data_IF_532319875644
#
_entry.id   IF_532319875644
#
_cell.length_a   1.000
_cell.length_b   1.000
_cell.length_c   1.000
_cell.angle_alpha   90.00
_cell.angle_beta   90.00
_cell.angle_gamma   90.00
#
_symmetry.space_group_name_H-M   'P 1'
#
loop_
_entity.id
_entity.type
_entity.pdbx_description
1 polymer ?
#
# COMPACT_ATOMS: atom_id res chain seq x y z
N UNK A 1 36.64 -23.20 6.37
CA UNK A 1 36.23 -23.05 4.88
C UNK A 1 35.43 -23.07 4.45
N UNK A 2 34.13 -22.38 4.74
CA UNK A 2 32.65 -22.49 4.41
C UNK A 2 32.52 -21.53 3.26
N UNK A 3 32.12 -22.32 2.21
CA UNK A 3 31.83 -21.70 0.69
C UNK A 3 30.63 -21.37 0.77
N UNK A 4 30.36 -20.28 0.89
CA UNK A 4 28.86 -19.52 0.76
C UNK A 4 28.08 -20.04 -1.01
N UNK A 5 27.70 -20.66 -1.07
CA UNK A 5 27.02 -21.44 -2.14
C UNK A 5 26.04 -20.38 -2.56
N UNK A 6 25.89 -19.29 -2.91
CA UNK A 6 25.02 -18.47 -3.91
C UNK A 6 24.28 -19.32 -5.13
N UNK A 7 23.74 -20.17 -5.02
CA UNK A 7 23.23 -20.94 -5.95
C UNK A 7 22.34 -19.79 -6.62
N UNK A 8 22.93 -19.59 -8.40
CA UNK A 8 21.48 -18.88 -9.05
C UNK A 8 20.62 -19.87 -9.75
N UNK A 9 19.32 -19.92 -9.02
CA UNK A 9 18.10 -21.00 -9.09
C UNK A 9 17.24 -19.81 -10.24
N UNK A 10 16.26 -19.86 -11.39
CA UNK A 10 15.67 -19.52 -11.88
C UNK A 10 14.07 -19.33 -10.80
N UNK A 11 13.76 -18.46 -10.33
CA UNK A 11 12.40 -18.24 -10.17
C UNK A 11 11.47 -18.94 -10.66
N UNK A 12 10.14 -19.71 -9.85
CA UNK A 12 9.69 -20.15 -10.82
C UNK A 12 8.42 -19.13 -10.84
N UNK A 13 7.74 -19.60 -11.75
CA UNK A 13 5.95 -18.87 -12.64
C UNK A 13 5.09 -18.48 -10.91
N UNK A 14 5.16 -16.99 -10.92
CA UNK A 14 4.00 -16.35 -9.66
C UNK A 14 2.65 -15.74 -10.85
N UNK A 15 1.58 -15.82 -9.74
CA UNK A 15 0.42 -15.03 -10.10
C UNK A 15 0.37 -14.10 -9.45
N UNK A 16 0.67 -12.98 -10.17
CA UNK A 16 0.75 -11.71 -9.24
C UNK A 16 -0.84 -11.17 -9.30
N UNK A 17 -1.30 -11.32 -10.78
CA UNK A 17 -2.85 -10.55 -10.54
C UNK A 17 -3.49 -11.30 -11.43
N UNK A 18 -4.87 -11.45 -10.68
CA UNK A 18 -6.58 -12.39 -11.76
C UNK A 18 -7.43 -11.61 -11.08
N UNK A 19 -8.13 -11.01 -11.58
CA UNK A 19 -9.27 -10.30 -11.39
C UNK A 19 -10.20 -10.36 -12.06
N UNK A 20 -11.46 -9.72 -12.22
CA UNK A 20 -12.74 -9.28 -12.93
C UNK A 20 -12.80 -7.97 -12.60
N UNK A 21 -13.43 -7.20 -13.54
CA UNK A 21 -14.00 -6.13 -13.03
C UNK A 21 -14.98 -5.24 -13.92
N UNK A 22 -16.39 -5.04 -13.07
CA UNK A 22 -17.58 -4.68 -13.69
C UNK A 22 -18.10 -3.09 -12.85
N UNK A 23 -18.28 -1.75 -13.50
CA UNK A 23 -18.56 -0.78 -12.99
C UNK A 23 -18.08 -0.68 -12.06
N UNK A 24 -16.74 -0.40 -11.92
CA UNK A 24 -16.17 -0.56 -10.36
C UNK A 24 -15.91 -1.28 -9.16
N UNK A 25 -16.93 -2.63 -9.52
CA UNK A 25 -16.31 -3.78 -8.28
C UNK A 25 -15.48 -4.56 -9.28
N UNK A 26 -14.77 -4.83 -8.63
CA UNK A 26 -13.69 -5.50 -8.55
C UNK A 26 -13.25 -6.87 -7.87
N UNK A 27 -12.84 -8.23 -8.23
CA UNK A 27 -13.48 -9.34 -7.79
C UNK A 27 -12.00 -10.46 -8.26
N UNK A 28 -10.73 -10.52 -6.98
CA UNK A 28 -10.17 -12.06 -7.76
C UNK A 28 -8.60 -11.55 -6.83
N UNK A 29 -7.37 -11.63 -7.51
CA UNK A 29 -6.08 -11.61 -6.97
C UNK A 29 -5.17 -10.30 -7.27
N UNK A 30 -4.91 -9.66 -6.61
CA UNK A 30 -4.54 -8.24 -7.06
C UNK A 30 -3.49 -7.34 -5.66
N UNK A 31 -3.13 -6.36 -5.94
CA UNK A 31 -2.59 -5.48 -4.67
C UNK A 31 -3.63 -4.95 -3.84
N UNK A 32 -3.34 -5.11 -2.71
CA UNK A 32 -4.23 -3.86 -1.60
C UNK A 32 -4.22 -2.89 -1.93
N UNK A 33 -5.71 -1.55 -1.96
CA UNK A 33 -5.73 -0.87 -1.95
C UNK A 33 -5.53 0.27 -1.08
N UNK A 34 -5.06 -0.25 -0.03
CA UNK A 34 -4.01 0.44 0.88
C UNK A 34 -2.67 0.78 0.26
N UNK A 35 -2.21 0.68 -0.66
CA UNK A 35 -0.74 0.88 -1.47
C UNK A 35 -1.21 0.74 -2.93
N UNK A 36 -2.44 0.87 -3.75
CA UNK A 36 -2.45 1.08 -5.01
C UNK A 36 -3.39 2.46 -4.95
N UNK A 37 -4.64 2.81 -3.65
CA UNK A 37 -5.27 3.59 -4.27
C UNK A 37 -4.26 5.21 -3.80
N UNK A 38 -3.85 5.02 -2.68
CA UNK A 38 -2.63 6.04 -2.51
C UNK A 38 -1.06 6.40 -3.12
N UNK A 39 -1.32 5.38 -4.15
CA UNK A 39 -0.35 5.53 -5.34
C UNK A 39 1.18 5.52 -4.69
N UNK A 40 0.87 4.01 -3.95
CA UNK A 40 2.31 3.69 -3.22
C UNK A 40 3.31 5.02 -2.49
N UNK A 41 4.14 4.41 -2.38
CA UNK A 41 5.51 5.12 -1.94
C UNK A 41 6.00 6.24 -2.83
N UNK A 42 5.59 6.57 -3.91
CA UNK A 42 6.45 6.98 -5.11
C UNK A 42 6.95 6.50 -5.80
N UNK A 43 7.01 7.28 -7.00
CA UNK A 43 8.23 6.62 -8.39
C UNK A 43 9.32 6.21 -8.42
N UNK A 44 9.99 5.80 -7.43
CA UNK A 44 11.56 5.22 -7.05
C UNK A 44 11.88 3.93 -7.43
N UNK A 45 12.77 3.21 -8.01
CA UNK A 45 13.07 1.62 -8.29
C UNK A 45 13.31 1.49 -7.31
N UNK A 46 13.55 1.48 -5.89
CA UNK A 46 13.29 1.48 -4.86
C UNK A 46 12.54 2.14 -3.94
N UNK A 47 11.38 2.35 -3.77
CA UNK A 47 9.82 2.80 -2.90
C UNK A 47 10.08 1.92 -1.55
N UNK A 48 10.94 0.84 -1.50
CA UNK A 48 10.79 -0.08 -0.06
C UNK A 48 12.22 0.28 0.91
N UNK A 49 12.38 1.55 1.13
CA UNK A 49 13.20 2.12 1.81
C UNK A 49 12.80 2.07 3.35
N UNK A 50 11.26 2.72 3.15
CA UNK A 50 10.45 2.21 4.90
C UNK A 50 9.33 1.27 3.94
N UNK A 51 9.12 -0.26 4.41
CA UNK A 51 7.87 -0.62 4.03
C UNK A 51 6.56 0.44 3.99
N UNK A 52 5.57 0.34 3.38
CA UNK A 52 4.27 1.02 3.11
C UNK A 52 2.82 0.49 3.66
N UNK A 53 3.13 -1.28 3.76
CA UNK A 53 2.44 -2.39 3.08
C UNK A 53 2.58 -3.33 2.51
N UNK A 54 2.05 -4.40 2.72
CA UNK A 54 2.18 -6.09 2.10
C UNK A 54 1.27 -5.32 0.84
N UNK A 55 1.76 -6.34 -0.68
CA UNK A 55 1.24 -6.24 -1.95
C UNK A 55 0.08 -7.31 -1.92
N UNK A 56 0.41 -8.16 -1.95
CA UNK A 56 -0.67 -9.16 -2.78
C UNK A 56 -1.66 -9.93 -1.37
N UNK A 57 -3.13 -9.77 -2.19
CA UNK A 57 -3.90 -10.18 -1.28
C UNK A 57 -5.27 -10.19 -2.43
N UNK A 58 -6.03 -11.28 -1.59
CA UNK A 58 -7.60 -11.40 -2.76
C UNK A 58 -8.63 -10.53 -2.49
N UNK A 59 -9.12 -10.00 -3.43
CA UNK A 59 -9.87 -8.35 -2.81
C UNK A 59 -11.44 -8.69 -3.84
N UNK A 60 -12.46 -8.43 -2.61
CA UNK A 60 -13.62 -7.52 -2.94
C UNK A 60 -13.66 -6.03 -2.97
N UNK A 61 -13.26 -5.40 -4.00
CA UNK A 61 -13.20 -3.84 -3.83
C UNK A 61 -14.11 -3.28 -4.67
N UNK A 62 -14.74 -1.84 -4.31
CA UNK A 62 -15.45 -0.90 -5.13
C UNK A 62 -14.51 0.56 -5.62
N UNK A 63 -14.58 0.80 -6.68
CA UNK A 63 -14.08 2.24 -7.01
C UNK A 63 -15.31 2.70 -7.44
N UNK A 64 -15.36 4.25 -6.79
CA UNK A 64 -16.06 5.07 -7.36
C UNK A 64 -15.56 6.36 -7.74
N UNK A 65 -15.78 6.67 -8.68
CA UNK A 65 -14.91 8.01 -9.12
C UNK A 65 -16.87 9.07 -9.89
N UNK A 66 -16.86 10.15 -8.99
CA UNK A 66 -17.39 10.94 -9.15
C UNK A 66 -17.54 12.08 -10.67
N UNK A 67 -16.24 11.77 -11.34
CA UNK A 67 -16.14 12.71 -12.75
C UNK A 67 -15.58 13.76 -12.66
N UNK A 68 -16.03 14.39 -10.79
CA UNK A 68 -15.65 15.75 -11.01
C UNK A 68 -13.61 16.34 -10.67
N UNK A 69 -13.31 14.96 -10.04
CA UNK A 69 -11.93 14.87 -9.10
C UNK A 69 -11.74 13.73 -7.99
N UNK A 70 -13.21 14.04 -7.62
CA UNK A 70 -13.59 12.90 -6.33
C UNK A 70 -13.50 11.55 -6.72
N UNK A 71 -12.79 10.82 -5.96
CA UNK A 71 -12.98 9.05 -6.24
C UNK A 71 -12.72 8.78 -4.76
N UNK A 72 -13.41 7.41 -4.56
CA UNK A 72 -13.49 7.12 -3.45
C UNK A 72 -12.85 5.42 -3.97
N UNK A 73 -12.82 4.62 -2.76
CA UNK A 73 -12.31 3.10 -2.77
C UNK A 73 -12.98 2.65 -1.05
N UNK A 74 -13.69 1.54 -1.35
CA UNK A 74 -13.79 0.60 -0.46
C UNK A 74 -13.49 -1.11 -0.78
N UNK A 75 -12.54 -1.76 0.10
CA UNK A 75 -12.42 -3.10 -0.43
C UNK A 75 -11.92 -3.97 0.82
N UNK A 76 -12.59 -5.30 0.78
CA UNK A 76 -12.73 -6.26 1.61
C UNK A 76 -11.31 -6.94 1.62
N UNK A 77 -10.40 -7.65 2.29
CA UNK A 77 -8.87 -8.27 2.06
C UNK A 77 -8.89 -9.31 2.55
N UNK A 78 -8.37 -10.33 1.97
CA UNK A 78 -7.76 -11.52 2.79
C UNK A 78 -6.50 -11.32 2.95
N UNK A 79 -5.80 -10.19 2.72
CA UNK A 79 -4.12 -10.26 2.63
C UNK A 79 -3.40 -11.51 2.27
N UNK A 80 -2.27 -11.42 3.29
CA UNK A 80 -1.18 -12.61 2.32
C UNK A 80 -0.15 -13.16 3.67
N UNK A 81 0.36 -14.35 3.68
CA UNK A 81 1.63 -14.59 4.50
C UNK A 81 0.71 -15.21 5.54
N UNK A 82 2.18 -15.26 6.84
CA UNK A 82 1.66 -16.15 7.88
C UNK A 82 0.78 -15.32 8.41
N UNK A 83 1.72 -14.09 8.34
CA UNK A 83 0.58 -12.81 9.59
C UNK A 83 -0.42 -12.35 9.32
N UNK A 84 -0.25 -12.03 7.63
CA UNK A 84 -1.62 -10.97 6.73
C UNK A 84 -2.61 -11.31 6.47
N UNK A 85 -2.72 -13.00 6.42
CA UNK A 85 -3.62 -13.81 5.95
C UNK A 85 -4.91 -13.78 6.90
N UNK A 86 -5.92 -13.75 6.80
CA UNK A 86 -7.18 -13.51 7.65
C UNK A 86 -7.40 -15.03 8.17
N UNK A 87 -7.58 -14.92 9.68
CA UNK A 87 -7.54 -16.16 10.45
C UNK A 87 -8.87 -16.52 10.66
N UNK A 88 -10.27 -15.99 10.53
CA UNK A 88 -11.21 -15.60 10.87
C UNK A 88 -12.08 -15.56 9.52
N UNK A 89 -13.69 -15.19 9.78
CA UNK A 89 -14.44 -14.45 8.56
C UNK A 89 -14.61 -13.41 8.50
N UNK A 90 -14.26 -12.08 9.24
CA UNK A 90 -14.20 -11.08 8.99
C UNK A 90 -13.30 -10.65 8.34
N UNK A 91 -12.99 -9.93 7.10
CA UNK A 91 -11.83 -9.60 6.36
C UNK A 91 -11.22 -8.21 6.61
N UNK A 92 -10.02 -8.07 6.29
CA UNK A 92 -9.31 -6.85 6.06
C UNK A 92 -9.96 -5.52 5.42
N UNK A 93 -10.33 -4.85 5.99
CA UNK A 93 -11.13 -3.54 5.25
C UNK A 93 -10.36 -2.37 5.29
N UNK A 94 -10.25 -2.18 3.74
CA UNK A 94 -9.58 -1.13 3.95
C UNK A 94 -10.16 0.19 2.98
N UNK A 95 -10.80 1.24 3.17
CA UNK A 95 -11.38 2.61 2.87
C UNK A 95 -9.97 4.02 2.32
N UNK A 96 -10.73 4.48 1.10
CA UNK A 96 -10.19 5.40 0.79
C UNK A 96 -10.79 6.44 0.05
N UNK A 97 -9.80 7.55 0.51
CA UNK A 97 -10.69 9.02 -0.53
C UNK A 97 -9.66 10.04 -1.52
N UNK A 98 -9.77 10.10 -2.35
CA UNK A 98 -9.04 11.37 -3.23
C UNK A 98 -9.78 12.24 -3.88
N UNK A 99 -9.37 13.26 -3.64
CA UNK A 99 -9.37 14.74 -4.56
C UNK A 99 -8.74 14.98 -5.12
N UNK A 100 -8.92 14.88 -6.61
CA UNK A 100 -7.24 15.45 -7.90
C UNK A 100 -7.94 16.87 -8.64
N UNK A 101 -7.23 17.85 -8.83
CA UNK A 101 -7.27 18.87 -9.36
C UNK A 101 -5.91 19.50 -10.42
N UNK A 102 -6.31 20.47 -11.39
CA UNK A 102 -5.05 20.70 -12.44
C UNK A 102 -3.90 20.82 -11.42
N UNK A 103 -3.60 21.40 -9.84
CA UNK A 103 -2.26 21.45 -8.80
C UNK A 103 -2.19 20.14 -8.60
N UNK A 104 -2.87 18.98 -8.85
CA UNK A 104 -2.20 17.85 -7.97
C UNK A 104 -3.29 16.93 -7.02
N UNK A 105 -3.07 16.27 -6.33
CA UNK A 105 -3.92 15.31 -5.35
C UNK A 105 -3.74 15.71 -3.77
N UNK A 106 -4.87 15.57 -3.30
CA UNK A 106 -4.89 15.06 -2.06
C UNK A 106 -5.67 13.51 -1.52
N UNK A 107 -4.80 12.39 -1.34
CA UNK A 107 -5.36 11.03 -1.10
C UNK A 107 -5.14 10.76 0.60
N UNK A 108 -6.10 9.96 0.96
CA UNK A 108 -6.00 9.20 1.99
C UNK A 108 -6.85 7.73 2.30
N UNK A 109 -5.89 6.93 2.78
CA UNK A 109 -6.20 5.60 2.86
C UNK A 109 -6.05 5.30 4.75
N UNK A 110 -7.36 4.43 4.65
CA UNK A 110 -7.03 3.69 6.18
C UNK A 110 -7.59 1.89 6.22
N UNK A 111 -6.97 1.59 6.65
CA UNK A 111 -7.08 0.15 6.78
C UNK A 111 -7.15 -0.61 8.26
N UNK A 112 -8.26 -1.59 8.61
CA UNK A 112 -8.46 -2.34 9.45
C UNK A 112 -7.92 -3.75 9.63
N UNK A 113 -7.08 -4.03 10.26
CA UNK A 113 -6.03 -5.71 10.22
C UNK A 113 -7.03 -6.41 11.41
N UNK A 114 -7.37 -7.25 10.39
CA UNK A 114 -8.76 -7.89 11.74
C UNK A 114 -7.92 -8.98 12.35
N UNK A 115 -6.77 -9.48 11.91
CA UNK A 115 -5.97 -10.55 12.58
C UNK A 115 -5.89 -9.97 14.18
N UNK A 116 -5.39 -8.65 14.38
CA UNK A 116 -4.77 -8.00 15.45
C UNK A 116 -5.68 -7.23 15.76
N UNK A 117 -6.94 -6.75 15.21
CA UNK A 117 -7.96 -5.74 15.50
C UNK A 117 -7.17 -4.01 15.53
N UNK A 118 -6.25 -4.18 14.41
CA UNK A 118 -5.39 -2.56 14.85
C UNK A 118 -5.57 -1.88 13.07
N UNK A 119 -5.34 -0.48 13.67
CA UNK A 119 -5.90 0.48 12.59
C UNK A 119 -4.29 1.04 12.18
N UNK A 120 -4.16 1.10 10.74
CA UNK A 120 -3.24 1.72 10.00
C UNK A 120 -4.04 2.74 9.09
N UNK A 121 -3.11 4.09 8.70
CA UNK A 121 -3.56 4.98 7.79
C UNK A 121 -2.31 5.68 7.13
N UNK A 122 -2.60 6.33 6.18
CA UNK A 122 -1.88 7.23 5.27
C UNK A 122 -2.63 8.06 4.53
N UNK A 123 -1.88 9.69 5.12
CA UNK A 123 -2.73 10.54 3.39
C UNK A 123 -1.05 11.48 2.85
N UNK A 124 -1.58 11.20 1.48
CA UNK A 124 -0.71 11.91 0.95
C UNK A 124 -0.67 12.99 -0.08
N UNK A 125 0.00 13.89 -0.12
CA UNK A 125 -0.40 15.26 -1.12
C UNK A 125 0.97 14.97 -2.09
N UNK A 126 0.32 15.41 -3.46
CA UNK A 126 0.67 15.41 -4.61
C UNK A 126 0.94 16.77 -5.02
N UNK A 127 1.80 17.63 -5.57
CA UNK A 127 1.87 18.63 -6.40
C UNK A 127 2.39 19.02 -7.30
N UNK A 128 2.07 19.61 -8.76
CA UNK A 128 2.83 20.07 -9.72
C UNK A 128 3.13 21.06 -9.31
N UNK A 129 4.75 21.37 -9.17
CA UNK A 129 5.10 22.69 -8.75
C UNK A 129 5.43 23.53 -10.23
N UNK A 130 5.47 22.95 -11.06
CA UNK A 130 5.69 23.16 -12.63
C UNK A 130 5.54 22.57 -13.15
N UNK A 131 5.75 22.65 -14.51
CA UNK A 131 5.35 21.83 -16.07
C UNK A 131 6.26 20.93 -15.99
N UNK A 132 7.55 20.87 -15.38
CA UNK A 132 8.84 19.98 -15.27
C UNK A 132 8.86 19.57 -13.48
N UNK A 133 8.41 20.11 -12.55
CA UNK A 133 8.34 19.65 -11.21
C UNK A 133 6.80 19.33 -10.59
N UNK A 134 7.08 17.94 -10.68
CA UNK A 134 6.12 17.05 -9.46
C UNK A 134 6.87 16.89 -8.18
N UNK A 135 5.87 16.82 -6.87
CA UNK A 135 6.88 16.91 -5.88
C UNK A 135 5.58 15.94 -4.57
N UNK A 136 5.63 14.71 -4.11
CA UNK A 136 5.03 14.34 -2.85
C UNK A 136 5.85 14.28 -1.65
N UNK A 137 4.47 14.42 -0.47
CA UNK A 137 4.50 13.86 0.83
C UNK A 137 3.72 12.96 1.40
N UNK A 138 4.23 11.91 2.13
CA UNK A 138 3.15 11.13 2.55
C UNK A 138 3.79 10.45 3.87
N UNK A 139 2.16 10.73 4.54
CA UNK A 139 3.18 10.68 6.24
C UNK A 139 1.85 9.16 6.46
N UNK A 140 2.69 8.36 7.30
CA UNK A 140 1.53 7.20 8.05
C UNK A 140 1.80 7.02 9.54
N UNK A 141 0.18 6.85 9.75
CA UNK A 141 0.23 6.58 11.57
C UNK A 141 -0.46 4.96 11.42
N UNK A 142 0.16 4.08 12.32
CA UNK A 142 -0.52 3.25 12.59
C UNK A 142 -0.54 2.97 14.18
N UNK A 143 -1.57 1.97 14.67
CA UNK A 143 -1.73 1.50 16.00
C UNK A 143 -0.70 -0.28 15.97
N UNK A 144 -0.06 -0.33 17.55
CA UNK A 144 0.43 -1.53 17.11
C UNK A 144 0.85 -2.29 18.74
N UNK A 145 -0.13 -2.29 19.52
CA UNK A 145 -0.29 -2.64 20.81
C UNK A 145 -0.33 -3.88 20.79
N UNK A 146 -1.46 -4.47 19.77
CA UNK A 146 -1.70 -5.48 19.89
C UNK A 146 -0.68 -6.54 18.62
N UNK A 147 -0.56 -5.81 17.92
CA UNK A 147 1.16 -6.21 16.91
C UNK A 147 1.83 -6.36 17.97
N UNK A 148 2.56 -6.46 19.15
CA UNK A 148 2.96 -6.39 20.01
C UNK A 148 3.01 -7.43 21.18
N UNK A 149 1.42 -7.80 21.30
CA UNK A 149 1.20 -8.89 21.91
C UNK A 149 1.85 -10.61 21.44
N UNK A 150 2.67 -10.51 21.48
CA UNK A 150 3.26 -11.65 21.32
C UNK A 150 2.95 -12.96 21.96
N UNK A 151 2.42 -12.91 23.22
CA UNK A 151 1.76 -13.48 24.65
C UNK A 151 -0.07 -13.92 24.04
N UNK A 152 -0.38 -12.98 23.57
CA UNK A 152 -1.91 -12.82 23.31
C UNK A 152 -2.04 -13.34 22.25
N UNK A 153 -1.18 -13.17 20.81
CA UNK A 153 -1.73 -13.40 19.26
C UNK A 153 -1.33 -14.92 19.19
N UNK A 154 -2.06 -15.85 17.96
CA UNK A 154 -1.71 -16.68 17.45
C UNK A 154 -1.03 -17.04 16.20
N UNK A 155 -0.32 -15.97 15.77
CA UNK A 155 0.71 -15.79 15.59
C UNK A 155 1.57 -14.59 15.81
N UNK A 156 2.91 -14.37 15.93
CA UNK A 156 3.02 -12.93 16.51
C UNK A 156 3.52 -12.20 15.04
N UNK A 157 2.89 -10.92 15.56
CA UNK A 157 3.41 -10.10 14.53
C UNK A 157 4.64 -9.11 14.47
N UNK A 158 5.30 -9.26 15.91
CA UNK A 158 6.31 -8.17 16.17
C UNK A 158 6.67 -6.82 15.68
N UNK A 159 5.34 -6.53 15.72
CA UNK A 159 5.31 -4.85 15.93
C UNK A 159 4.36 -4.49 14.62
N UNK A 160 4.31 -5.75 13.90
CA UNK A 160 4.59 -4.94 12.43
C UNK A 160 3.55 -6.54 11.54
N UNK A 161 2.35 -5.47 11.49
CA UNK A 161 1.34 -6.22 10.59
C UNK A 161 1.10 -6.49 9.33
N UNK A 162 -0.04 -6.79 8.36
CA UNK A 162 -0.07 -6.35 7.03
C UNK A 162 0.28 -4.90 6.59
N UNK A 163 -0.92 -4.55 6.92
CA UNK A 163 -0.93 -3.06 6.62
C UNK A 163 -0.12 -1.37 7.38
N UNK A 164 0.97 -1.91 8.42
CA UNK A 164 1.61 -1.24 9.38
C UNK A 164 2.84 -2.19 8.96
N UNK A 165 4.06 -1.77 8.28
CA UNK A 165 4.94 -2.10 7.73
C UNK A 165 6.30 -1.53 8.45
N UNK A 166 6.21 -0.58 9.06
CA UNK A 166 6.56 0.80 9.68
C UNK A 166 7.05 0.62 11.16
N UNK A 167 8.40 0.76 11.80
CA UNK A 167 8.55 1.01 12.84
C UNK A 167 8.07 1.83 13.65
N UNK A 168 7.78 1.74 14.84
CA UNK A 168 7.01 2.72 15.68
C UNK A 168 5.85 3.06 15.07
N UNK A 169 5.06 4.03 15.13
CA UNK A 169 3.60 4.44 15.26
C UNK A 169 3.44 5.52 13.86
N UNK A 170 4.48 5.98 13.35
CA UNK A 170 4.70 7.42 12.48
C UNK A 170 5.59 6.51 11.56
N UNK A 171 5.27 6.98 9.98
CA UNK A 171 6.19 7.06 9.32
C UNK A 171 5.84 8.35 7.98
N UNK A 172 6.94 8.41 6.82
CA UNK A 172 6.80 9.49 6.39
C UNK A 172 7.56 8.81 5.52
N UNK A 173 7.12 9.63 4.02
CA UNK A 173 7.95 9.31 2.57
C UNK A 173 7.51 10.75 1.97
N UNK A 174 8.85 10.85 1.08
CA UNK A 174 8.95 12.17 0.16
C UNK A 174 9.43 11.77 -0.82
N UNK A 175 9.30 12.81 -1.96
CA UNK A 175 9.89 12.64 -3.47
C UNK A 175 9.28 13.47 -4.53
N UNK A 176 10.45 13.16 -5.12
CA UNK A 176 10.30 14.40 -6.65
C UNK A 176 10.72 13.78 -7.78
N UNK A 177 10.29 14.43 -8.79
CA UNK A 177 10.17 13.96 -10.56
C UNK A 177 10.45 15.04 -11.18
N UNK A 178 11.65 15.11 -11.50
CA UNK A 178 11.70 16.14 -13.01
C UNK A 178 12.08 15.68 -14.18
N UNK A 179 10.95 16.26 -15.12
CA UNK A 179 10.95 15.78 -16.52
C UNK A 179 11.71 16.71 -17.27
N UNK A 180 12.91 15.70 -18.04
CA UNK A 180 13.60 16.52 -19.02
C UNK A 180 12.79 17.11 -20.37
N UNK A 181 12.06 16.16 -20.42
CA UNK A 181 11.17 15.82 -21.61
C UNK A 181 10.23 14.67 -21.99
N UNK A 182 9.69 14.36 -22.34
CA UNK A 182 8.20 13.90 -22.81
C UNK A 182 8.27 12.28 -22.67
N UNK A 183 10.11 12.32 -22.44
CA UNK A 183 10.54 10.55 -22.38
C UNK A 183 10.87 10.33 -21.79
N UNK A 184 11.88 11.23 -20.87
CA UNK A 184 12.68 11.49 -19.63
C UNK A 184 12.75 12.24 -18.44
N UNK A 185 12.51 11.00 -17.31
CA UNK A 185 12.10 11.50 -16.12
C UNK A 185 13.41 11.21 -15.29
N UNK A 186 13.17 11.96 -14.14
CA UNK A 186 14.39 11.41 -13.11
C UNK A 186 13.30 11.72 -11.87
N UNK A 187 13.46 10.36 -11.11
CA UNK A 187 12.47 10.53 -9.77
C UNK A 187 13.66 10.03 -8.31
N UNK A 188 13.30 10.90 -7.07
CA UNK A 188 14.14 10.43 -6.16
C UNK A 188 12.92 10.48 -4.73
N UNK A 189 13.22 9.94 -3.55
CA UNK A 189 12.45 9.51 -2.55
C UNK A 189 13.22 9.68 -1.78
#
# INVERSE_FOLDING_TARGET
>A
DETFSNPAGNKGVSLNFAWIQLGGLRVGKDESAFNTFIGYAGNVIQDTLVPYGDFDTNVIQYYFDAGNGFSAVLSLEEGSGVVGTIDSYVPHVVGGLKYTQGWGAITGVVAYDANYEEVAGKVRLDVNATDAISLFIMAGYGTDDNLLDDAGNAIDAGGRGFYKQWSGNWAIWGGATYKFNEKTSFNTQ
#
